data_IF_993286056519
#
_entry.id   IF_993286056519
#
_cell.length_a   1.000
_cell.length_b   1.000
_cell.length_c   1.000
_cell.angle_alpha   90.00
_cell.angle_beta   90.00
_cell.angle_gamma   90.00
#
_symmetry.space_group_name_H-M   'P 1'
#
loop_
_entity.id
_entity.type
_entity.pdbx_description
1 polymer ?
#
# COMPACT_ATOMS: atom_id res chain seq x y z
N UNK A 1 -1.01 -9.04 3.86
CA UNK A 1 -2.28 -9.09 4.34
C UNK A 1 -2.41 -10.60 3.30
N UNK A 2 -2.02 -11.72 4.41
CA UNK A 2 -2.10 -13.14 3.89
C UNK A 2 -3.39 -13.69 4.29
N UNK A 3 -3.95 -14.26 3.08
CA UNK A 3 -5.49 -15.29 3.11
C UNK A 3 -6.64 -14.38 3.15
N UNK A 4 -6.51 -12.93 2.36
CA UNK A 4 -7.64 -12.28 1.86
C UNK A 4 -7.42 -12.22 0.67
N UNK A 5 -9.07 -12.10 0.17
CA UNK A 5 -9.49 -12.08 -1.32
C UNK A 5 -9.08 -10.53 -2.15
N UNK A 6 -8.94 -10.31 -3.32
CA UNK A 6 -9.08 -9.21 -3.55
C UNK A 6 -10.00 -7.88 -3.63
N UNK A 7 -11.28 -7.99 -3.09
CA UNK A 7 -11.83 -7.65 -2.47
C UNK A 7 -11.90 -6.96 -1.34
N UNK A 8 -11.54 -8.11 0.13
CA UNK A 8 -11.18 -7.91 1.59
C UNK A 8 -10.01 -7.12 1.32
N UNK A 9 -9.23 -7.05 0.86
CA UNK A 9 -8.27 -6.05 1.01
C UNK A 9 -8.31 -5.19 0.27
N UNK A 10 -9.13 -4.62 -0.86
CA UNK A 10 -9.52 -3.45 -1.16
C UNK A 10 -9.98 -2.72 0.11
N UNK A 11 -11.27 -3.36 0.77
CA UNK A 11 -11.60 -2.85 1.51
C UNK A 11 -10.88 -2.38 2.79
N UNK A 12 -10.02 -3.49 3.19
CA UNK A 12 -9.06 -2.67 4.15
C UNK A 12 -8.50 -1.38 4.31
N UNK A 13 -7.65 -1.71 2.67
CA UNK A 13 -7.02 -0.57 2.20
C UNK A 13 -7.90 0.74 2.10
N UNK A 14 -8.92 0.90 1.77
CA UNK A 14 -9.90 2.25 2.02
C UNK A 14 -9.95 2.40 2.99
N UNK A 15 -10.36 1.38 4.07
CA UNK A 15 -10.52 1.69 5.53
C UNK A 15 -9.20 2.84 6.32
N UNK A 16 -8.13 1.83 5.75
CA UNK A 16 -6.61 2.39 6.45
C UNK A 16 -6.79 3.83 6.00
N UNK A 17 -7.01 4.38 4.43
CA UNK A 17 -6.92 5.52 3.77
C UNK A 17 -8.01 6.50 4.71
N UNK A 18 -9.20 5.63 5.11
CA UNK A 18 -10.37 6.72 5.73
C UNK A 18 -9.56 7.47 7.10
N UNK A 19 -9.06 6.62 7.88
CA UNK A 19 -8.43 6.59 9.12
C UNK A 19 -6.82 7.48 9.05
N UNK A 20 -6.50 7.49 8.04
CA UNK A 20 -5.32 8.43 7.54
C UNK A 20 -6.06 9.76 7.55
N UNK A 21 -7.27 9.97 6.58
CA UNK A 21 -7.25 11.28 6.45
C UNK A 21 -8.28 11.90 6.91
N UNK A 22 -8.95 11.32 8.45
CA UNK A 22 -9.93 11.80 9.04
C UNK A 22 -8.72 11.80 10.42
N UNK A 23 -7.84 11.08 10.82
CA UNK A 23 -6.74 11.16 12.18
C UNK A 23 -5.68 12.04 11.84
N UNK A 24 -5.40 12.21 10.59
CA UNK A 24 -3.71 12.48 9.79
C UNK A 24 -2.69 11.82 10.33
N UNK A 25 -3.04 10.61 10.86
CA UNK A 25 -2.05 10.12 11.32
C UNK A 25 -0.89 9.42 10.55
N UNK A 26 0.26 9.29 10.36
CA UNK A 26 1.17 8.24 9.17
C UNK A 26 1.06 7.06 9.33
N UNK A 27 0.49 6.50 8.30
CA UNK A 27 0.06 5.03 7.81
C UNK A 27 1.73 4.08 6.40
N UNK A 28 2.31 3.14 7.78
CA UNK A 28 2.49 2.36 6.85
C UNK A 28 2.49 1.35 6.41
N UNK A 29 2.45 0.92 5.14
CA UNK A 29 1.68 -0.51 4.61
C UNK A 29 2.98 -1.53 3.93
N UNK A 30 2.71 -2.37 4.41
CA UNK A 30 3.57 -3.48 3.39
C UNK A 30 2.97 -4.47 3.12
N UNK A 31 3.31 -4.29 1.65
CA UNK A 31 2.15 -5.48 0.63
C UNK A 31 3.35 -5.65 -0.39
N UNK A 32 2.86 -6.93 -0.84
CA UNK A 32 3.61 -7.76 -2.28
C UNK A 32 3.31 -7.56 -3.55
N UNK A 33 1.20 -7.10 -3.07
CA UNK A 33 0.75 -6.97 -4.56
C UNK A 33 0.82 -5.56 -4.86
N UNK A 34 2.03 -5.42 -6.35
CA UNK A 34 2.01 -4.28 -6.56
C UNK A 34 1.14 -3.10 -7.37
N UNK A 35 -0.34 -3.62 -7.23
CA UNK A 35 -1.48 -3.02 -7.79
C UNK A 35 -2.01 -2.48 -6.89
N UNK A 36 -2.23 -3.44 -5.48
CA UNK A 36 -3.19 -2.63 -4.47
C UNK A 36 -1.86 -1.63 -3.87
N UNK A 37 -0.91 -1.26 -3.82
CA UNK A 37 0.10 -0.64 -3.21
C UNK A 37 -0.25 0.34 -4.26
N UNK A 38 -0.40 0.51 -5.48
CA UNK A 38 -0.45 1.57 -6.22
C UNK A 38 -1.54 2.31 -6.34
N UNK A 39 -2.77 2.10 -6.14
CA UNK A 39 -4.10 2.43 -5.75
C UNK A 39 -4.08 3.27 -4.83
N UNK A 40 -3.21 2.64 -3.74
CA UNK A 40 -3.73 3.34 -2.34
C UNK A 40 -2.35 4.05 -1.29
N UNK A 41 -1.43 4.36 -2.11
CA UNK A 41 -0.29 4.84 -1.96
C UNK A 41 0.06 6.33 -2.47
N UNK A 42 0.23 7.16 -1.33
CA UNK A 42 0.96 8.60 -1.83
C UNK A 42 2.43 8.58 -2.39
N UNK A 43 3.19 7.76 -1.66
CA UNK A 43 4.88 7.18 -1.60
C UNK A 43 4.74 5.94 -1.71
N UNK A 44 5.59 5.48 -2.63
CA UNK A 44 5.34 3.72 -2.66
C UNK A 44 7.91 3.61 -3.11
N UNK A 45 7.66 3.06 -2.22
CA UNK A 45 9.43 2.24 -1.93
C UNK A 45 9.84 0.83 -2.66
N UNK A 46 10.00 0.59 -3.22
CA UNK A 46 10.06 -0.74 -3.20
C UNK A 46 11.95 -1.03 -3.06
N UNK A 47 11.44 -1.80 -2.31
CA UNK A 47 12.86 -2.62 -1.52
C UNK A 47 13.05 -4.22 -2.28
N UNK A 48 13.94 -4.25 -3.17
CA UNK A 48 14.54 -5.49 -3.72
C UNK A 48 15.77 -5.75 -2.92
N UNK A 49 15.48 -6.91 -2.51
CA UNK A 49 17.11 -7.84 -1.71
C UNK A 49 17.93 -6.94 -0.85
N UNK A 50 17.28 -5.47 0.22
CA UNK A 50 17.76 -4.22 1.12
C UNK A 50 18.20 -3.31 -0.40
N UNK A 51 17.94 -3.61 -1.20
CA UNK A 51 18.25 -2.25 -1.96
C UNK A 51 17.09 -1.40 -2.69
N UNK A 52 17.18 -0.03 -2.40
CA UNK A 52 15.86 0.77 -2.68
C UNK A 52 16.26 0.85 -4.02
N UNK A 53 14.83 0.91 -5.07
CA UNK A 53 14.90 0.73 -6.41
C UNK A 53 14.40 1.85 -6.28
N UNK A 54 14.52 2.66 -7.36
CA UNK A 54 13.37 3.94 -7.69
C UNK A 54 12.64 3.02 -8.55
N UNK A 55 11.23 2.56 -8.29
CA UNK A 55 10.08 2.46 -9.15
C UNK A 55 10.17 3.78 -10.24
N UNK A 56 9.96 3.18 -11.61
CA UNK A 56 9.31 3.82 -12.95
C UNK A 56 8.32 3.39 -13.52
N UNK A 57 6.99 4.38 -13.39
CA UNK A 57 5.48 3.81 -14.05
C UNK A 57 6.34 4.41 -15.77
N UNK A 58 6.38 3.12 -16.25
CA UNK A 58 5.81 3.24 -17.87
C UNK A 58 4.73 3.04 -17.68
#
# INVERSE_FOLDING_TARGET
>A
MAGMNLEEKQDMSCFILEINKEFGVTTVIIEHDVGVVMDISDHVVVLDYGKNRRWNSR
#
